data_IF_398674224146
#
_entry.id   IF_398674224146
#
_cell.length_a   1.000
_cell.length_b   1.000
_cell.length_c   1.000
_cell.angle_alpha   90.00
_cell.angle_beta   90.00
_cell.angle_gamma   90.00
#
_symmetry.space_group_name_H-M   'P 1'
#
loop_
_entity.id
_entity.type
_entity.pdbx_description
1 polymer ?
#
# COMPACT_ATOMS: atom_id res chain seq x y z
N UNK A 1 16.06 22.95 21.02
CA UNK A 1 15.94 21.53 20.42
C UNK A 1 14.75 21.25 19.54
N UNK A 2 15.75 20.69 18.26
CA UNK A 2 14.61 20.18 16.98
C UNK A 2 13.70 19.25 17.44
N UNK A 3 12.23 18.94 17.01
CA UNK A 3 11.11 18.43 17.20
C UNK A 3 11.33 17.41 15.62
N UNK A 4 11.37 16.16 15.90
CA UNK A 4 10.96 15.18 14.72
C UNK A 4 9.79 14.40 14.83
N UNK A 5 9.10 14.02 13.66
CA UNK A 5 8.34 12.95 13.89
C UNK A 5 8.50 12.69 12.52
N UNK A 6 8.16 10.92 12.71
CA UNK A 6 8.69 9.72 11.94
C UNK A 6 6.72 9.15 11.13
N UNK A 7 6.46 9.26 10.50
CA UNK A 7 5.14 8.63 9.73
C UNK A 7 5.40 7.08 9.25
N UNK A 8 4.45 6.13 9.23
CA UNK A 8 4.64 5.00 9.01
C UNK A 8 3.38 4.91 8.33
N UNK A 9 3.08 4.66 7.25
CA UNK A 9 1.79 4.59 6.25
C UNK A 9 1.13 2.88 5.74
N UNK A 10 1.27 1.82 6.67
CA UNK A 10 1.50 0.42 6.53
C UNK A 10 0.63 -0.27 5.46
N UNK A 11 -0.55 0.42 5.08
CA UNK A 11 -1.43 0.25 4.03
C UNK A 11 -1.01 1.03 2.42
N UNK A 12 0.11 1.66 2.89
CA UNK A 12 0.30 2.94 1.47
C UNK A 12 -0.42 2.44 -0.07
N UNK A 13 0.53 1.06 -0.58
CA UNK A 13 0.07 0.66 -1.45
C UNK A 13 -1.19 0.50 -2.10
N UNK A 14 -1.83 -0.12 -1.21
CA UNK A 14 -3.48 -0.48 -1.09
C UNK A 14 -4.57 0.71 -1.18
N UNK A 15 -4.26 1.76 -0.10
CA UNK A 15 -4.81 2.75 0.30
C UNK A 15 -4.74 3.72 -1.47
N UNK A 16 -3.54 3.99 -1.78
CA UNK A 16 -3.18 4.67 -3.03
C UNK A 16 -4.01 3.79 -4.37
N UNK A 17 -4.11 2.62 -4.23
CA UNK A 17 -4.83 2.08 -4.92
C UNK A 17 -6.50 2.44 -5.10
N UNK A 18 -7.11 2.39 -3.75
CA UNK A 18 -8.55 3.08 -3.68
C UNK A 18 -8.45 4.37 -4.31
N UNK A 19 -7.68 5.44 -3.50
CA UNK A 19 -7.97 6.33 -3.77
C UNK A 19 -7.87 6.86 -5.47
N UNK A 20 -6.74 6.09 -6.21
CA UNK A 20 -7.19 5.85 -7.40
C UNK A 20 -8.18 5.43 -8.21
N UNK A 21 -8.92 4.60 -7.75
CA UNK A 21 -10.05 3.95 -8.26
C UNK A 21 -11.20 4.96 -8.14
N UNK A 22 -11.20 5.55 -7.41
CA UNK A 22 -12.54 6.45 -6.95
C UNK A 22 -13.54 5.20 -6.51
N UNK A 23 -14.99 5.64 -7.32
CA UNK A 23 -16.01 5.43 -6.89
C UNK A 23 -16.05 3.80 -7.65
N UNK A 24 -14.92 3.32 -8.21
CA UNK A 24 -14.84 2.01 -9.21
C UNK A 24 -13.92 1.37 -7.90
N UNK A 25 -13.60 2.14 -6.88
CA UNK A 25 -12.75 1.47 -5.96
C UNK A 25 -13.95 -0.02 -5.43
N UNK A 26 -12.98 -1.20 -5.31
CA UNK A 26 -13.97 -1.99 -4.25
C UNK A 26 -14.15 -1.42 -3.31
N UNK A 27 -15.16 -2.05 -2.23
CA UNK A 27 -15.45 -1.61 -0.65
C UNK A 27 -14.34 -1.78 0.08
N UNK A 28 -13.88 -0.92 1.19
CA UNK A 28 -12.91 -1.26 2.19
C UNK A 28 -13.29 -2.86 3.04
N UNK A 29 -14.30 -3.13 2.60
CA UNK A 29 -14.61 -4.64 3.42
C UNK A 29 -14.46 -5.85 2.76
N UNK A 30 -14.25 -5.12 1.77
CA UNK A 30 -14.04 -6.42 0.06
C UNK A 30 -12.66 -6.88 0.35
N UNK A 31 -11.91 -7.62 0.62
CA UNK A 31 -10.74 -8.22 0.77
C UNK A 31 -9.50 -7.82 -0.55
N UNK A 32 -8.49 -7.28 -0.60
CA UNK A 32 -7.52 -6.35 -1.83
C UNK A 32 -6.58 -6.80 -1.59
N UNK A 33 -5.78 -7.42 -2.38
CA UNK A 33 -4.15 -7.62 -2.40
C UNK A 33 -3.78 -7.17 -3.78
N UNK A 34 -2.31 -6.35 -3.17
CA UNK A 34 -1.74 -5.86 -4.82
C UNK A 34 -0.42 -6.84 -4.66
N UNK A 35 -0.46 -7.91 -6.06
CA UNK A 35 0.73 -8.97 -6.57
C UNK A 35 1.40 -8.44 -7.08
N UNK A 36 2.81 -8.94 -6.88
CA UNK A 36 4.09 -8.22 -7.99
C UNK A 36 4.91 -10.09 -8.27
N UNK A 37 5.94 -9.90 -8.71
CA UNK A 37 7.02 -10.95 -9.08
C UNK A 37 7.72 -10.90 -7.34
N UNK A 38 8.36 -12.09 -7.26
CA UNK A 38 9.34 -12.27 -6.04
C UNK A 38 10.17 -13.57 -6.79
N UNK A 39 11.29 -13.10 -7.75
CA UNK A 39 11.97 -14.48 -8.57
C UNK A 39 11.15 -14.49 -9.53
N UNK A 40 10.60 -15.78 -9.76
CA UNK A 40 10.02 -16.65 -10.60
C UNK A 40 8.38 -16.84 -10.04
N UNK A 41 8.11 -16.36 -8.92
CA UNK A 41 7.20 -16.80 -8.34
C UNK A 41 6.32 -15.32 -8.36
N UNK A 42 4.67 -15.38 -8.30
CA UNK A 42 3.90 -14.45 -7.93
C UNK A 42 3.21 -14.33 -6.91
N UNK A 43 3.70 -13.32 -5.83
CA UNK A 43 3.85 -13.29 -4.60
C UNK A 43 2.49 -12.35 -4.43
N UNK A 44 1.57 -12.21 -3.27
CA UNK A 44 0.99 -10.71 -2.74
C UNK A 44 2.40 -10.19 -2.05
N UNK A 45 2.83 -8.65 -2.67
CA UNK A 45 3.22 -7.23 -2.20
C UNK A 45 2.69 -6.52 -1.19
N UNK A 46 1.76 -6.35 -1.30
CA UNK A 46 0.44 -5.74 -0.59
C UNK A 46 -0.53 -5.99 0.18
N UNK A 47 -0.99 -6.21 1.23
CA UNK A 47 -2.30 -6.38 1.22
C UNK A 47 -3.39 -5.05 2.42
N UNK A 48 -4.13 -5.14 1.90
CA UNK A 48 -5.30 -4.36 2.67
C UNK A 48 -6.13 -4.65 4.23
N UNK A 49 -6.41 -3.68 4.98
CA UNK A 49 -7.00 -4.21 6.32
C UNK A 49 -7.91 -5.74 6.43
N UNK A 50 -8.48 -5.64 5.38
CA UNK A 50 -9.62 -6.70 5.12
C UNK A 50 -9.14 -8.02 4.65
N UNK A 51 -7.96 -7.90 3.78
CA UNK A 51 -7.23 -8.99 3.67
C UNK A 51 -6.50 -9.12 4.68
N UNK A 52 -5.88 -8.69 5.57
CA UNK A 52 -5.10 -8.71 6.74
C UNK A 52 -5.88 -9.62 7.61
N UNK A 53 -7.21 -9.28 8.10
CA UNK A 53 -8.22 -9.62 8.73
C UNK A 53 -9.08 -11.07 8.52
N UNK A 54 -8.55 -11.12 7.13
CA UNK A 54 -8.65 -12.98 6.40
C UNK A 54 -7.74 -13.64 6.55
N UNK A 55 -6.75 -12.99 7.74
CA UNK A 55 -5.53 -14.02 7.75
C UNK A 55 -4.52 -13.86 6.31
N UNK A 56 -4.78 -13.08 5.13
CA UNK A 56 -3.55 -13.29 4.59
C UNK A 56 -2.01 -11.74 5.09
N UNK A 57 -1.31 -12.51 4.38
CA UNK A 57 0.25 -12.22 4.59
C UNK A 57 0.85 -11.22 3.68
N UNK A 58 1.38 -10.56 3.77
CA UNK A 58 2.56 -10.64 2.56
C UNK A 58 4.10 -11.30 1.74
N UNK A 59 4.24 -11.96 0.86
CA UNK A 59 5.15 -12.85 0.49
C UNK A 59 4.25 -14.00 0.21
N UNK A 60 2.99 -14.56 0.57
CA UNK A 60 1.61 -15.63 0.36
C UNK A 60 1.81 -15.71 -1.40
N UNK A 61 1.90 -16.69 -1.63
CA UNK A 61 1.81 -17.08 -3.34
C UNK A 61 0.52 -16.91 -3.86
N UNK A 62 -0.06 -15.67 -4.73
CA UNK A 62 -0.90 -15.33 -5.44
C UNK A 62 -1.67 -16.36 -5.00
N UNK A 63 -1.69 -17.66 -6.13
CA UNK A 63 -2.36 -18.67 -5.93
C UNK A 63 -2.96 -19.28 -4.78
N UNK A 64 -2.90 -19.27 -3.90
CA UNK A 64 -2.59 -19.52 -2.46
C UNK A 64 -3.59 -18.73 -1.96
N UNK A 65 -3.34 -17.26 -1.95
CA UNK A 65 -4.15 -16.14 -1.19
C UNK A 65 -5.92 -16.06 -1.93
N UNK A 66 -5.87 -16.37 -3.38
CA UNK A 66 -7.25 -16.47 -4.01
C UNK A 66 -8.02 -17.85 -3.26
N UNK A 67 -7.38 -19.20 -3.04
CA UNK A 67 -8.06 -20.25 -2.65
C UNK A 67 -8.16 -19.97 -1.67
N UNK A 68 -7.73 -19.12 -0.25
CA UNK A 68 -7.87 -18.90 1.30
C UNK A 68 -9.30 -18.08 1.63
N UNK A 69 -9.00 -17.24 0.30
CA UNK A 69 -9.93 -16.20 1.03
C UNK A 69 -11.10 -16.08 -0.54
N UNK A 70 -12.08 -16.46 -0.76
CA UNK A 70 -13.45 -16.49 -1.76
C UNK A 70 -13.68 -15.10 -1.85
N UNK A 71 -13.47 -14.58 -2.88
CA UNK A 71 -14.25 -13.44 -3.38
C UNK A 71 -12.78 -12.10 -2.75
N UNK A 72 -11.44 -12.51 -2.92
CA UNK A 72 -10.37 -11.50 -2.38
C UNK A 72 -10.08 -10.69 -4.05
N UNK A 73 -10.05 -9.74 -3.93
CA UNK A 73 -9.42 -8.60 -5.21
C UNK A 73 -7.84 -8.79 -5.47
N UNK A 74 -7.50 -8.66 -6.73
CA UNK A 74 -6.45 -9.07 -6.56
C UNK A 74 -6.08 -8.25 -7.78
N UNK A 75 -5.11 -7.12 -7.52
CA UNK A 75 -4.57 -6.57 -8.68
C UNK A 75 -2.84 -6.46 -8.93
N UNK A 76 -2.65 -6.35 -9.81
CA UNK A 76 -1.21 -5.43 -9.83
C UNK A 76 -0.14 -4.45 -9.32
N UNK A 77 0.77 -5.02 -8.49
CA UNK A 77 1.09 -3.62 -7.72
C UNK A 77 2.20 -2.50 -8.57
N UNK A 78 1.89 -1.27 -7.96
CA UNK A 78 2.32 -0.48 -9.04
C UNK A 78 3.44 0.66 -8.38
N UNK A 79 4.83 -0.33 -7.83
CA UNK A 79 5.74 0.27 -7.20
C UNK A 79 6.42 1.79 -7.35
N UNK A 80 6.44 2.02 -8.97
CA UNK A 80 6.74 3.64 -9.35
C UNK A 80 5.89 4.37 -8.86
N UNK A 81 4.93 3.93 -9.13
CA UNK A 81 3.55 4.68 -8.83
C UNK A 81 3.04 5.16 -7.17
N UNK A 82 3.71 4.42 -6.58
CA UNK A 82 3.44 4.50 -4.96
C UNK A 82 4.60 5.07 -4.66
N UNK A 83 5.70 4.87 -5.12
CA UNK A 83 7.60 5.97 -4.81
C UNK A 83 6.35 7.55 -5.04
N UNK A 84 6.39 7.48 -6.28
CA UNK A 84 5.76 8.93 -6.99
C UNK A 84 4.90 9.36 -6.02
N UNK A 85 3.83 8.83 -5.78
CA UNK A 85 2.77 9.19 -4.87
C UNK A 85 3.28 9.67 -3.40
N UNK A 86 3.93 8.55 -2.90
CA UNK A 86 4.97 9.06 -1.60
C UNK A 86 5.60 10.28 -1.33
N UNK A 87 6.54 10.75 -2.05
CA UNK A 87 6.93 12.06 -2.77
C UNK A 87 6.37 13.25 -3.08
N UNK A 88 5.11 13.00 -3.56
CA UNK A 88 3.70 14.29 -3.63
C UNK A 88 3.67 14.20 -2.37
N UNK A 89 3.12 13.17 -1.24
CA UNK A 89 2.85 13.59 0.24
C UNK A 89 3.80 14.34 1.10
N UNK A 90 5.10 13.48 0.98
CA UNK A 90 5.68 14.39 1.39
C UNK A 90 6.10 16.04 1.02
N UNK A 91 6.12 16.29 -0.34
CA UNK A 91 6.01 17.83 -0.80
C UNK A 91 4.58 18.89 -0.04
N UNK A 92 3.47 17.83 -0.17
CA UNK A 92 2.26 18.64 0.36
C UNK A 92 2.70 18.96 1.60
N UNK A 93 3.09 17.95 2.85
CA UNK A 93 3.51 17.92 4.34
C UNK A 93 4.21 19.21 4.65
N UNK A 94 5.56 19.53 3.30
CA UNK A 94 6.40 20.43 3.42
C UNK A 94 6.26 22.01 3.59
N UNK A 95 4.95 21.46 2.44
CA UNK A 95 4.56 23.12 2.70
C UNK A 95 3.22 23.68 3.62
N UNK A 96 3.00 22.17 4.38
CA UNK A 96 1.67 22.68 5.20
C UNK A 96 2.11 22.41 7.02
N UNK A 97 2.81 21.12 7.34
CA UNK A 97 3.10 21.44 8.58
C UNK A 97 4.74 21.55 8.86
N UNK A 98 5.60 21.42 8.32
CA UNK A 98 6.99 20.85 8.84
C UNK A 98 7.53 21.71 7.66
N UNK A 99 9.08 22.42 8.29
CA UNK A 99 9.77 22.86 7.51
C UNK A 99 10.91 22.38 6.27
N UNK A 100 10.70 21.08 7.03
CA UNK A 100 11.56 19.69 6.45
C UNK A 100 10.65 18.98 6.76
N UNK A 101 10.88 17.92 4.94
CA UNK A 101 10.17 16.91 5.23
C UNK A 101 10.71 15.71 4.02
N UNK A 102 10.68 14.44 4.53
CA UNK A 102 11.32 13.39 3.04
C UNK A 102 10.42 12.42 3.09
N UNK A 103 10.41 12.01 1.42
CA UNK A 103 9.79 11.13 1.51
C UNK A 103 10.87 9.60 2.22
N UNK A 104 10.04 8.53 2.48
CA UNK A 104 10.64 7.64 3.54
C UNK A 104 10.48 5.91 2.64
N UNK A 105 10.69 5.57 1.44
CA UNK A 105 10.08 4.75 0.73
C UNK A 105 10.68 3.42 1.33
N UNK A 106 9.40 2.30 1.45
CA UNK A 106 8.41 2.57 0.72
C UNK A 106 7.46 3.00 1.25
N UNK A 107 7.18 3.42 2.34
CA UNK A 107 5.78 3.87 3.47
C UNK A 107 6.19 4.81 4.41
N UNK A 108 6.90 5.67 3.91
CA UNK A 108 7.23 6.50 5.16
C UNK A 108 7.27 8.25 4.86
N UNK A 109 7.42 9.00 5.64
CA UNK A 109 7.60 9.85 6.08
C UNK A 109 8.65 10.38 6.75
N UNK A 110 9.41 11.31 6.93
CA UNK A 110 10.60 11.64 7.97
C UNK A 110 11.13 13.54 7.86
#
# INVERSE_FOLDING_TARGET
>A
MPRVVSLFLPMWSTDRFRRKSSDAAPPPETPLVLIGRDGRRRVVLAADAAAHAAGLRIGVPASKAQALVPGLIVHDAEPEADETALERLALWALRRYAPIVAADPPAGLV
#
